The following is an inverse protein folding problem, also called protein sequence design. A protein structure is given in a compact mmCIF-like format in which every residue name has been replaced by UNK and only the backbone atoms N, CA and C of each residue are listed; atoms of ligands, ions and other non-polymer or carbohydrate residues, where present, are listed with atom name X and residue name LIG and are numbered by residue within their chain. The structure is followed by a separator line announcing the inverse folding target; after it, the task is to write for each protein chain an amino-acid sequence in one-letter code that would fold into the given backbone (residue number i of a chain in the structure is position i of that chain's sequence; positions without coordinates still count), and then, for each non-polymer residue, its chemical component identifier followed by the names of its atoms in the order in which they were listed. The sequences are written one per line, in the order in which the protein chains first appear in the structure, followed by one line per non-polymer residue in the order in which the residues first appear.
data_IF_761752677746
#
_entry.id   IF_761752677746
#
_cell.length_a   1.000
_cell.length_b   1.000
_cell.length_c   1.000
_cell.angle_alpha   90.00
_cell.angle_beta   90.00
_cell.angle_gamma   90.00
#
_symmetry.space_group_name_H-M   'P 1'
#
loop_
_entity.id
_entity.type
_entity.pdbx_description
1 polymer ?
#
# COMPACT_ATOMS: atom_id res chain seq x y z
N UNK A 1 -21.84 -4.44 48.79
CA UNK A 1 -22.99 -5.24 47.80
C UNK A 1 -22.12 -5.31 46.19
N UNK A 2 -21.68 -6.40 45.95
CA UNK A 2 -21.71 -6.54 44.13
C UNK A 2 -22.16 -6.31 43.27
N UNK A 3 -21.72 -5.36 42.46
CA UNK A 3 -22.99 -4.37 41.55
C UNK A 3 -22.64 -5.99 40.57
N UNK A 4 -23.81 -6.36 40.70
CA UNK A 4 -24.55 -7.06 39.19
C UNK A 4 -24.30 -6.47 38.39
N UNK A 5 -23.00 -7.18 37.32
CA UNK A 5 -23.05 -6.69 35.97
C UNK A 5 -24.18 -7.18 35.16
N UNK A 6 -25.43 -6.79 34.69
CA UNK A 6 -26.59 -7.01 33.87
C UNK A 6 -26.04 -7.45 32.75
N UNK A 7 -25.10 -7.02 32.34
CA UNK A 7 -24.76 -6.92 30.70
C UNK A 7 -23.44 -8.69 30.45
N UNK A 8 -23.63 -9.07 29.81
CA UNK A 8 -22.64 -10.59 29.42
C UNK A 8 -21.19 -9.41 28.83
N UNK A 9 -20.39 -9.38 29.41
CA UNK A 9 -19.07 -8.59 29.25
C UNK A 9 -18.72 -9.21 27.85
N UNK A 10 -18.91 -8.61 26.32
CA UNK A 10 -18.38 -9.43 25.17
C UNK A 10 -17.24 -9.81 25.47
N UNK A 11 -16.55 -11.08 24.90
CA UNK A 11 -15.25 -11.13 24.94
C UNK A 11 -14.39 -10.48 24.30
N UNK A 12 -12.90 -10.05 24.52
CA UNK A 12 -12.41 -9.48 23.95
C UNK A 12 -11.74 -9.51 22.50
N UNK A 13 -12.51 -8.60 21.70
CA UNK A 13 -12.46 -8.71 20.13
C UNK A 13 -10.75 -8.31 19.44
N UNK A 14 -10.44 -8.88 19.50
CA UNK A 14 -9.08 -8.76 18.32
C UNK A 14 -8.65 -8.66 17.07
N UNK A 15 -9.35 -7.78 16.47
CA UNK A 15 -9.35 -7.72 15.35
C UNK A 15 -8.37 -8.08 14.27
N UNK A 16 -8.14 -8.34 13.34
CA UNK A 16 -7.09 -8.28 11.91
C UNK A 16 -7.06 -8.30 10.80
N UNK A 17 -5.88 -7.87 10.64
CA UNK A 17 -5.62 -7.87 8.86
C UNK A 17 -5.02 -8.97 8.45
N UNK A 18 -5.41 -9.62 7.55
CA UNK A 18 -4.89 -11.25 6.88
C UNK A 18 -5.00 -10.82 5.53
N UNK A 19 -3.23 -11.56 5.02
CA UNK A 19 -3.12 -11.65 3.55
C UNK A 19 -2.80 -12.81 3.35
N UNK A 20 -3.90 -13.57 2.15
CA UNK A 20 -3.54 -15.00 1.91
C UNK A 20 -3.34 -14.90 -0.18
N UNK A 21 -3.11 -15.74 -0.18
CA UNK A 21 -3.04 -16.56 -1.86
C UNK A 21 -3.61 -17.60 -2.11
N UNK A 22 -4.46 -17.82 -3.01
CA UNK A 22 -4.45 -19.32 -3.98
C UNK A 22 -4.00 -19.94 -4.37
N UNK A 23 -4.05 -21.10 -3.91
CA UNK A 23 -3.00 -22.26 -4.55
C UNK A 23 -3.67 -22.63 -5.61
N UNK A 24 -2.81 -22.78 -6.98
CA UNK A 24 -3.26 -23.47 -8.08
C UNK A 24 -4.55 -22.59 -8.95
N UNK A 25 -4.87 -21.84 -8.67
CA UNK A 25 -5.77 -21.03 -9.42
C UNK A 25 -4.36 -20.01 -10.69
N UNK A 26 -5.20 -19.91 -11.75
CA UNK A 26 -4.13 -19.47 -13.02
C UNK A 26 -4.61 -18.23 -12.78
N UNK A 27 -5.90 -17.55 -12.63
CA UNK A 27 -7.05 -16.59 -12.63
C UNK A 27 -6.09 -15.79 -11.77
N UNK A 28 -5.60 -15.98 -10.88
CA UNK A 28 -5.48 -15.38 -9.10
C UNK A 28 -3.88 -15.67 -8.58
N UNK A 29 -2.75 -16.07 -9.91
CA UNK A 29 -1.52 -15.93 -9.96
C UNK A 29 -0.71 -14.74 -9.65
N UNK A 30 0.18 -14.36 -8.30
CA UNK A 30 0.45 -13.58 -8.15
C UNK A 30 -0.25 -12.26 -7.88
N UNK A 31 -1.36 -12.44 -7.42
CA UNK A 31 -2.60 -11.82 -6.46
C UNK A 31 -2.22 -12.41 -5.15
N UNK A 32 -2.80 -10.84 -4.08
CA UNK A 32 -3.01 -11.46 -2.74
C UNK A 32 -4.12 -11.05 -2.03
N UNK A 33 -4.89 -11.66 -1.41
CA UNK A 33 -6.21 -10.87 -0.82
C UNK A 33 -5.82 -10.44 0.71
N UNK A 34 -6.65 -9.27 0.25
CA UNK A 34 -6.30 -8.56 1.88
C UNK A 34 -7.65 -8.52 2.53
N UNK A 35 -7.54 -8.62 3.42
CA UNK A 35 -9.14 -9.01 4.27
C UNK A 35 -9.13 -8.67 6.01
N UNK A 36 -10.17 -8.73 6.28
CA UNK A 36 -10.43 -8.10 7.98
C UNK A 36 -10.84 -9.00 8.47
N UNK A 37 -10.87 -9.33 9.78
CA UNK A 37 -11.63 -10.11 10.90
C UNK A 37 -11.37 -9.80 12.07
N UNK A 38 -12.79 -9.96 13.04
CA UNK A 38 -13.12 -10.11 14.59
C UNK A 38 -13.18 -11.27 15.17
N UNK A 39 -12.38 -12.29 13.57
CA UNK A 39 -13.13 -13.85 14.54
C UNK A 39 -10.80 -14.51 13.77
N UNK A 40 -11.22 -16.02 14.42
CA UNK A 40 -10.39 -16.95 13.75
C UNK A 40 -10.10 -17.00 12.35
N UNK A 41 -8.83 -16.03 11.40
CA UNK A 41 -8.31 -16.12 10.19
C UNK A 41 -8.66 -17.45 9.45
N UNK A 42 -8.27 -18.82 9.73
CA UNK A 42 -8.26 -19.87 8.99
C UNK A 42 -9.99 -19.90 8.53
N UNK A 43 -11.03 -19.65 9.71
CA UNK A 43 -12.24 -20.02 9.62
C UNK A 43 -12.66 -18.84 9.17
N UNK A 44 -11.94 -17.58 8.98
CA UNK A 44 -12.64 -17.06 8.17
C UNK A 44 -12.68 -17.17 6.76
N UNK A 45 -11.66 -17.47 6.58
CA UNK A 45 -11.47 -17.59 4.80
C UNK A 45 -11.89 -18.98 4.20
N UNK A 46 -11.74 -19.82 5.31
CA UNK A 46 -12.43 -21.23 4.79
C UNK A 46 -14.13 -21.16 4.74
N UNK A 47 -14.43 -19.86 5.10
CA UNK A 47 -16.64 -19.66 4.83
C UNK A 47 -16.13 -18.69 3.88
N UNK A 48 -14.93 -17.84 3.33
CA UNK A 48 -14.99 -17.35 1.92
C UNK A 48 -14.73 -18.31 0.95
N UNK A 49 -13.98 -19.45 0.56
CA UNK A 49 -13.55 -20.51 -0.29
C UNK A 49 -14.17 -21.37 -0.28
N UNK A 50 -15.20 -21.70 0.63
CA UNK A 50 -16.16 -23.31 1.19
C UNK A 50 -17.01 -23.18 0.26
N UNK A 51 -16.75 -22.58 -1.12
CA UNK A 51 -18.05 -23.53 -2.23
C UNK A 51 -17.33 -23.32 -3.20
N UNK A 52 -15.97 -23.29 -3.16
CA UNK A 52 -15.34 -23.96 -4.51
C UNK A 52 -13.53 -25.02 -4.18
N UNK A 53 -13.82 -25.14 -2.23
CA UNK A 53 -12.81 -25.75 -1.60
C UNK A 53 -11.11 -25.41 -2.32
N UNK A 54 -11.00 -24.39 -2.33
CA UNK A 54 -9.40 -24.07 -2.84
C UNK A 54 -8.22 -24.32 -2.10
N UNK A 55 -7.46 -24.65 -2.56
CA UNK A 55 -6.06 -24.59 -1.21
C UNK A 55 -6.04 -23.38 -1.38
N UNK A 56 -5.84 -22.65 -0.10
CA UNK A 56 -5.14 -21.35 0.18
C UNK A 56 -3.48 -21.37 0.99
N UNK A 57 -2.93 -20.08 1.14
CA UNK A 57 -1.77 -19.95 1.82
C UNK A 57 -2.20 -18.60 2.50
N UNK A 58 -2.24 -18.55 3.70
CA UNK A 58 -1.72 -17.38 4.29
C UNK A 58 -0.89 -17.03 4.62
N UNK A 59 -0.29 -16.30 3.97
CA UNK A 59 1.33 -15.25 3.98
C UNK A 59 1.78 -14.33 4.87
N UNK A 60 0.08 -13.67 5.97
CA UNK A 60 0.87 -13.26 7.14
C UNK A 60 -0.54 -12.35 7.76
N UNK A 61 -0.51 -11.79 8.86
CA UNK A 61 -1.16 -11.21 9.97
C UNK A 61 -0.75 -10.34 10.41
N UNK A 62 -1.66 -9.00 11.01
CA UNK A 62 -1.87 -8.34 11.62
C UNK A 62 -2.51 -7.78 12.87
N UNK A 63 -2.21 -6.88 13.90
CA UNK A 63 -3.39 -6.57 14.95
C UNK A 63 -3.75 -5.45 13.85
N UNK A 64 -5.53 -5.52 13.74
CA UNK A 64 -6.23 -3.92 13.17
C UNK A 64 -6.29 -3.09 14.19
N UNK A 65 -5.55 -2.63 15.11
CA UNK A 65 -5.69 -1.94 15.89
C UNK A 65 -4.40 -0.56 15.96
N UNK A 66 -4.40 0.52 16.33
CA UNK A 66 -3.77 1.49 16.16
C UNK A 66 -2.99 1.18 18.02
N UNK A 67 -2.28 2.33 18.23
CA UNK A 67 -1.51 2.54 19.45
C UNK A 67 -2.77 3.10 20.07
N UNK A 68 -3.49 4.33 19.54
CA UNK A 68 -4.17 5.14 20.74
C UNK A 68 -5.64 4.18 21.00
N UNK A 69 -5.89 2.89 20.59
CA UNK A 69 -7.08 1.76 20.84
C UNK A 69 -8.30 1.80 19.44
N UNK A 70 -7.58 2.59 18.90
CA UNK A 70 -9.14 2.59 17.65
C UNK A 70 -8.33 1.79 16.05
N UNK A 71 -9.42 1.13 16.12
CA UNK A 71 -9.38 -0.32 15.04
C UNK A 71 -9.29 0.36 13.24
N UNK A 72 -8.60 -0.17 12.44
CA UNK A 72 -9.26 0.17 10.99
C UNK A 72 -9.52 -1.60 10.38
N UNK A 73 -9.74 -0.78 8.89
CA UNK A 73 -10.03 -1.91 8.34
C UNK A 73 -9.53 -2.28 7.01
N UNK A 74 -9.74 -3.68 6.26
CA UNK A 74 -9.00 -3.52 4.68
C UNK A 74 -9.28 -2.27 4.25
N UNK A 75 -10.72 -1.88 4.64
CA UNK A 75 -11.02 -0.83 3.20
C UNK A 75 -9.71 0.46 3.76
N UNK A 76 -9.19 0.30 4.51
CA UNK A 76 -8.11 1.80 4.47
C UNK A 76 -7.04 1.50 3.93
N UNK A 77 -6.46 -0.25 4.29
CA UNK A 77 -5.78 -0.77 3.29
C UNK A 77 -6.25 -1.01 1.76
N UNK A 78 -6.97 -1.50 1.40
CA UNK A 78 -7.20 -1.18 -0.37
C UNK A 78 -7.65 0.08 -0.29
N UNK A 79 -7.67 1.68 -0.03
CA UNK A 79 -7.27 2.63 -0.44
C UNK A 79 -5.51 3.28 -0.56
N UNK A 80 -4.95 2.64 0.32
CA UNK A 80 -3.29 2.43 0.62
C UNK A 80 -2.90 2.11 -0.97
N UNK A 81 -2.93 0.73 -1.14
CA UNK A 81 -2.63 0.31 -2.09
C UNK A 81 -3.28 0.47 -3.52
N UNK A 82 -4.49 0.80 -3.66
CA UNK A 82 -4.72 1.16 -4.91
C UNK A 82 -4.45 3.09 -5.23
N UNK A 83 -4.01 3.59 -4.45
CA UNK A 83 -3.54 4.78 -4.24
C UNK A 83 -1.82 4.84 -4.84
N UNK A 84 -1.39 3.81 -4.02
CA UNK A 84 0.44 3.63 -4.60
C UNK A 84 0.41 2.42 -6.28
N UNK A 85 -1.24 2.40 -6.80
CA UNK A 85 -0.86 1.83 -8.21
C UNK A 85 -1.17 0.66 -8.34
N UNK A 86 -1.19 -0.11 -6.97
CA UNK A 86 -1.49 -1.95 -6.96
C UNK A 86 -2.68 -2.53 -7.60
N UNK A 87 -2.60 -3.43 -8.68
CA UNK A 87 -3.37 -3.61 -10.01
C UNK A 87 -4.37 -4.84 -9.00
N UNK A 88 -5.62 -4.24 -8.97
CA UNK A 88 -6.68 -5.39 -8.73
C UNK A 88 -6.97 -6.48 -9.74
N UNK A 89 -7.57 -7.29 -9.49
CA UNK A 89 -7.91 -8.62 -9.89
C UNK A 89 -8.69 -8.17 -11.00
N UNK A 90 -9.86 -7.59 -10.67
CA UNK A 90 -10.90 -7.14 -11.81
C UNK A 90 -11.01 -5.43 -11.65
N UNK A 91 -10.24 -4.68 -12.41
CA UNK A 91 -10.27 -3.09 -12.03
C UNK A 91 -11.83 -3.11 -12.49
N UNK A 92 -12.54 -1.98 -12.19
CA UNK A 92 -13.98 -1.35 -11.79
C UNK A 92 -15.03 -2.45 -11.05
N UNK A 93 -14.93 -3.39 -10.28
CA UNK A 93 -15.49 -4.03 -9.50
C UNK A 93 -14.73 -3.29 -7.73
N UNK A 94 -15.84 -2.53 -7.58
CA UNK A 94 -15.40 -1.90 -5.77
C UNK A 94 -15.25 -2.65 -4.81
N UNK A 95 -15.63 -3.82 -4.96
CA UNK A 95 -15.42 -5.05 -3.96
C UNK A 95 -14.49 -6.18 -4.01
N UNK A 96 -13.61 -6.12 -5.44
CA UNK A 96 -12.28 -6.67 -5.07
C UNK A 96 -10.91 -6.36 -4.22
N UNK A 97 -10.92 -7.91 -3.46
CA UNK A 97 -9.89 -7.11 -2.37
C UNK A 97 -8.85 -8.34 -2.60
N UNK A 98 -8.75 -8.09 -3.94
CA UNK A 98 -7.30 -9.22 -4.61
C UNK A 98 -6.42 -7.84 -5.41
N UNK A 99 -5.15 -7.61 -4.94
CA UNK A 99 -4.27 -7.14 -5.10
C UNK A 99 -2.88 -7.62 -5.88
N UNK A 100 -2.15 -7.51 -7.32
CA UNK A 100 -1.38 -7.64 -7.26
C UNK A 100 -0.43 -6.76 -6.71
N UNK A 101 0.61 -7.78 -5.62
CA UNK A 101 1.18 -7.05 -5.61
C UNK A 101 2.21 -7.93 -4.29
N UNK A 102 3.04 -7.77 -3.29
CA UNK A 102 3.57 -8.48 -2.58
C UNK A 102 3.51 -8.31 -0.59
N UNK A 103 3.78 -9.54 -0.19
CA UNK A 103 3.66 -9.66 1.77
C UNK A 103 3.99 -8.16 2.11
N UNK A 104 5.46 -7.56 1.56
CA UNK A 104 6.02 -6.84 2.10
C UNK A 104 4.98 -5.19 1.80
N UNK A 105 4.75 -5.12 0.38
CA UNK A 105 3.78 -4.28 -0.02
C UNK A 105 2.16 -3.98 1.26
N UNK A 106 2.14 -4.68 1.51
CA UNK A 106 0.37 -5.42 2.40
C UNK A 106 1.19 -4.87 3.62
N UNK A 107 2.56 -5.51 4.46
CA UNK A 107 3.40 -4.82 5.39
C UNK A 107 3.28 -4.04 5.58
N UNK A 108 3.94 -2.93 4.23
CA UNK A 108 4.06 -1.21 4.50
C UNK A 108 2.55 -0.66 4.71
N UNK A 109 1.32 -1.21 3.68
CA UNK A 109 -0.05 -0.56 4.00
C UNK A 109 -0.06 -0.66 5.08
N UNK A 110 -0.17 -1.26 5.75
CA UNK A 110 -0.59 -1.93 7.37
C UNK A 110 0.15 -1.08 8.13
N UNK A 111 1.42 -0.42 7.77
CA UNK A 111 2.42 0.24 8.96
C UNK A 111 2.16 1.70 8.68
N UNK A 112 1.89 1.87 7.38
CA UNK A 112 1.13 3.42 6.97
C UNK A 112 -0.55 3.85 7.60
N UNK A 113 -1.18 2.94 8.04
CA UNK A 113 -2.74 2.74 8.09
C UNK A 113 -2.14 3.09 9.69
N UNK A 114 -1.65 2.06 10.27
CA UNK A 114 -1.62 1.60 11.81
C UNK A 114 -1.18 2.92 12.07
N UNK A 115 0.07 3.80 11.29
CA UNK A 115 0.61 5.39 12.14
C UNK A 115 0.19 6.36 11.34
N UNK A 116 -0.93 6.36 10.62
CA UNK A 116 -1.53 7.37 10.18
C UNK A 116 -0.77 8.15 9.17
N UNK A 117 0.36 7.89 8.68
CA UNK A 117 1.05 8.43 7.73
C UNK A 117 0.90 8.00 6.20
N UNK A 118 -0.65 7.91 6.28
CA UNK A 118 -1.20 7.60 4.29
C UNK A 118 -0.84 8.40 3.81
N UNK A 119 -1.61 9.61 4.59
CA UNK A 119 -1.66 11.52 3.98
C UNK A 119 0.04 11.51 3.36
N UNK A 120 -0.52 12.33 2.16
CA UNK A 120 0.65 12.87 1.31
C UNK A 120 1.84 13.78 1.90
N UNK A 121 1.16 14.55 3.02
CA UNK A 121 1.92 15.23 4.02
C UNK A 121 3.15 14.89 5.11
N UNK A 122 2.54 13.55 5.29
CA UNK A 122 3.38 12.15 6.14
C UNK A 122 4.20 11.16 5.61
N UNK A 123 4.12 11.29 4.31
CA UNK A 123 4.97 10.40 3.31
C UNK A 123 6.44 10.40 4.28
N UNK A 124 6.40 9.37 5.07
CA UNK A 124 7.70 8.85 5.41
C UNK A 124 8.33 8.13 4.25
N UNK A 125 9.25 8.11 3.48
CA UNK A 125 10.05 7.07 2.56
C UNK A 125 10.36 5.52 2.81
N UNK A 126 9.27 4.83 3.66
CA UNK A 126 9.26 3.56 3.72
C UNK A 126 9.30 2.43 2.96
N UNK A 127 8.50 3.06 1.71
CA UNK A 127 9.14 1.88 0.70
C UNK A 127 10.46 2.28 0.25
N UNK A 128 11.00 1.16 0.06
CA UNK A 128 12.34 0.59 -1.15
C UNK A 128 11.71 1.30 -2.26
N UNK A 129 12.56 2.23 -2.80
CA UNK A 129 12.27 2.93 -4.41
C UNK A 129 12.71 1.53 -5.36
N UNK A 130 11.73 1.33 -6.31
CA UNK A 130 12.45 0.63 -7.82
C UNK A 130 13.89 1.14 -8.23
N UNK A 131 15.18 -0.37 -8.26
CA UNK A 131 15.83 0.28 -8.66
C UNK A 131 16.05 1.43 -9.66
N UNK A 132 15.07 1.61 -10.59
CA UNK A 132 15.05 2.50 -12.02
C UNK A 132 14.82 4.11 -11.48
N UNK A 133 13.84 4.04 -10.43
CA UNK A 133 13.12 5.56 -9.37
C UNK A 133 14.48 6.01 -8.61
N UNK A 134 15.45 4.63 -8.37
CA UNK A 134 16.94 4.96 -7.36
C UNK A 134 17.82 5.80 -8.04
N UNK A 135 18.19 5.69 -9.17
CA UNK A 135 18.56 5.62 -10.67
C UNK A 135 18.25 6.99 -10.91
N UNK A 136 16.87 7.41 -10.96
CA UNK A 136 16.46 8.70 -11.19
C UNK A 136 16.66 9.86 -10.36
N UNK A 137 16.55 9.50 -9.32
CA UNK A 137 16.64 10.38 -7.80
C UNK A 137 18.09 10.60 -7.41
N UNK A 138 19.05 9.27 -7.74
CA UNK A 138 20.51 9.86 -7.68
C UNK A 138 21.23 10.45 -8.79
N UNK A 139 20.59 10.56 -10.28
CA UNK A 139 20.88 11.36 -11.37
C UNK A 139 20.26 12.56 -11.08
N UNK A 140 19.10 13.03 -10.75
CA UNK A 140 18.44 14.31 -10.23
C UNK A 140 19.44 15.31 -9.49
N UNK A 141 19.94 14.54 -8.12
CA UNK A 141 20.31 14.75 -7.15
C UNK A 141 21.98 15.00 -7.47
N UNK A 142 22.55 14.17 -8.23
CA UNK A 142 24.03 14.38 -8.97
C UNK A 142 23.84 16.04 -9.39
N UNK A 143 22.68 15.76 -10.55
CA UNK A 143 22.92 17.50 -11.39
C UNK A 143 22.30 18.56 -10.61
N UNK A 144 21.62 18.45 -9.53
CA UNK A 144 21.27 19.41 -9.05
C UNK A 144 22.59 19.88 -7.86
N UNK A 145 23.43 19.41 -7.83
CA UNK A 145 24.65 19.43 -6.96
C UNK A 145 25.70 19.92 -7.89
N UNK A 146 25.95 19.11 -8.86
CA UNK A 146 26.90 19.99 -9.99
C UNK A 146 26.73 21.25 -10.38
N UNK A 147 25.34 21.42 -10.66
CA UNK A 147 24.48 22.58 -11.14
C UNK A 147 25.18 23.65 -9.60
N UNK A 148 24.51 23.70 -8.21
CA UNK A 148 25.33 24.06 -7.45
C UNK A 148 26.09 24.76 -7.44
N UNK A 149 27.70 23.88 -7.51
CA UNK A 149 28.83 23.73 -7.53
C UNK A 149 29.28 25.18 -8.85
N UNK A 150 28.79 25.37 -9.73
CA UNK A 150 28.68 26.32 -10.85
C UNK A 150 28.33 27.56 -10.22
N UNK A 151 27.66 27.67 -9.22
CA UNK A 151 27.09 29.18 -8.58
C UNK A 151 25.78 29.79 -9.60
N UNK A 152 25.54 29.04 -10.31
CA UNK A 152 24.14 29.43 -11.09
C UNK A 152 23.15 28.79 -10.90
N UNK A 153 22.50 29.08 -9.82
CA UNK A 153 20.69 28.81 -8.99
C UNK A 153 19.65 29.28 -10.01
N UNK A 154 19.66 29.93 -10.97
CA UNK A 154 18.75 30.08 -12.01
C UNK A 154 18.83 29.36 -13.10
N UNK A 155 20.29 28.84 -13.45
CA UNK A 155 20.50 28.16 -14.71
C UNK A 155 20.01 26.70 -14.38
N UNK A 156 19.42 26.18 -13.53
CA UNK A 156 19.28 25.02 -12.80
C UNK A 156 17.82 24.72 -13.35
N UNK A 157 16.97 25.40 -13.51
CA UNK A 157 15.32 25.47 -14.25
C UNK A 157 15.57 25.47 -15.49
N UNK A 158 16.18 26.71 -15.92
CA UNK A 158 16.41 26.78 -17.45
C UNK A 158 17.07 25.24 -18.15
N UNK A 159 18.07 24.78 -17.77
CA UNK A 159 19.03 23.47 -18.04
C UNK A 159 17.88 22.50 -17.95
N UNK A 160 17.06 22.27 -16.86
CA UNK A 160 16.50 21.18 -17.12
C UNK A 160 15.25 21.79 -17.80
N UNK A 161 14.89 22.66 -18.05
CA UNK A 161 13.84 23.06 -18.94
C UNK A 161 14.09 22.51 -20.45
N UNK A 162 15.84 22.82 -20.89
CA UNK A 162 16.35 22.82 -21.92
C UNK A 162 16.32 21.20 -22.27
N UNK A 163 16.71 20.62 -21.06
CA UNK A 163 17.33 19.19 -21.33
C UNK A 163 15.72 18.29 -21.62
N UNK A 164 14.68 18.51 -21.13
CA UNK A 164 13.79 18.31 -21.42
C UNK A 164 12.69 18.66 -22.49
N UNK A 165 12.92 19.81 -23.12
CA UNK A 165 12.65 20.59 -24.80
C UNK A 165 13.39 19.89 -25.25
N UNK A 166 14.64 19.22 -25.75
CA UNK A 166 15.80 18.42 -26.30
C UNK A 166 15.13 16.79 -26.39
N UNK A 167 14.15 16.85 -25.79
CA UNK A 167 14.09 14.63 -25.37
C UNK A 167 12.66 14.94 -25.88
N UNK A 168 12.35 14.23 -27.15
CA UNK A 168 10.67 14.54 -28.03
C UNK A 168 9.78 13.39 -26.59
N UNK A 169 10.66 12.49 -25.76
CA UNK A 169 9.62 11.72 -25.63
C UNK A 169 8.87 12.42 -23.94
N UNK A 170 9.16 14.00 -24.03
CA UNK A 170 9.11 14.17 -22.45
C UNK A 170 8.29 15.83 -22.50
N UNK A 171 7.66 15.53 -24.27
CA UNK A 171 7.27 16.85 -24.13
C UNK A 171 5.62 17.02 -23.57
N UNK A 172 4.89 15.60 -23.03
CA UNK A 172 3.66 15.75 -22.14
C UNK A 172 3.60 16.11 -20.46
N UNK A 173 5.09 16.34 -19.79
CA UNK A 173 5.65 16.63 -19.08
C UNK A 173 5.89 17.51 -18.57
N UNK A 174 6.11 18.64 -19.51
CA UNK A 174 6.39 20.09 -19.48
C UNK A 174 5.35 20.89 -19.21
N UNK A 175 4.17 20.54 -20.31
CA UNK A 175 3.21 21.02 -20.21
C UNK A 175 2.37 20.86 -18.86
N UNK A 176 2.33 20.16 -17.85
CA UNK A 176 1.83 20.31 -16.81
C UNK A 176 2.42 20.53 -15.21
N UNK A 177 4.05 21.54 -15.78
CA UNK A 177 4.00 21.50 -15.12
C UNK A 177 4.69 23.62 -14.44
N UNK A 178 3.79 23.95 -16.03
CA UNK A 178 3.97 25.72 -16.06
C UNK A 178 2.69 25.20 -15.88
#
# INVERSE_FOLDING_TARGET
MPTMDFFPQRPPVSPKIYAYELIGVASHRGYIKVGYTERDVDTRIREQTHTVAVPYRVLETWPAMRSDGSCFTDKDLHAVLRRKGFRQLNEGEDRNEWFRCTVNDVKAAVYAVRNRTENVENRTNDFSMRPEQTEAVDKTEAYFRSAAAEGYPDLKLKACIENVKNNPENDDVLIKAI
#
